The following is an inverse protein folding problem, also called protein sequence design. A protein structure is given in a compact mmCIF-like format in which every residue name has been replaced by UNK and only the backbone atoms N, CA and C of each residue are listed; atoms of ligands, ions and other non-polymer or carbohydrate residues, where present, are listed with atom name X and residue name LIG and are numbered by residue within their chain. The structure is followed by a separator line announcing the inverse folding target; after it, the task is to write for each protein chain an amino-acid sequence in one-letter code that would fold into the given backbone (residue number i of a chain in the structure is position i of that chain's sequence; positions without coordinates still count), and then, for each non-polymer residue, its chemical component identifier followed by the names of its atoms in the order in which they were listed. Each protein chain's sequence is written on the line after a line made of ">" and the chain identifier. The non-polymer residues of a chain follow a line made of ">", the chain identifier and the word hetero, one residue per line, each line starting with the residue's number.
data_IF_425379576161
#
_entry.id   IF_425379576161
#
_cell.length_a   1.000
_cell.length_b   1.000
_cell.length_c   1.000
_cell.angle_alpha   90.00
_cell.angle_beta   90.00
_cell.angle_gamma   90.00
#
_symmetry.space_group_name_H-M   'P 1'
#
loop_
_entity.id
_entity.type
_entity.pdbx_description
1 polymer ?
#
# COMPACT_ATOMS: atom_id res chain seq x y z
N UNK A 1 10.75 32.83 32.27
CA UNK A 1 11.64 32.31 31.59
C UNK A 1 11.37 30.61 31.82
N UNK A 2 11.79 30.18 30.47
CA UNK A 2 11.57 28.72 30.27
C UNK A 2 10.45 28.34 29.67
N UNK A 3 9.76 27.53 28.79
CA UNK A 3 8.72 26.95 28.10
C UNK A 3 8.44 27.11 26.52
N UNK A 4 9.02 27.48 26.08
CA UNK A 4 8.42 27.41 24.37
C UNK A 4 9.53 26.56 23.32
N UNK A 5 10.31 25.52 24.19
CA UNK A 5 11.11 24.63 23.41
C UNK A 5 10.78 23.69 23.10
N UNK A 6 9.74 22.54 23.78
CA UNK A 6 9.99 21.33 23.72
C UNK A 6 8.45 20.75 23.32
N UNK A 7 7.68 21.80 22.95
CA UNK A 7 6.47 21.37 22.01
C UNK A 7 6.58 20.90 20.48
N UNK A 8 7.50 21.89 20.11
CA UNK A 8 7.69 21.61 18.65
C UNK A 8 9.16 20.20 18.18
N UNK A 9 9.52 20.32 19.42
CA UNK A 9 10.53 19.19 19.68
C UNK A 9 9.40 18.15 19.59
N UNK A 10 8.62 17.63 20.73
CA UNK A 10 7.57 16.53 20.44
C UNK A 10 7.24 16.39 19.65
N UNK A 11 6.29 17.35 18.89
CA UNK A 11 5.99 17.25 17.62
C UNK A 11 6.34 16.71 16.27
N UNK A 12 7.27 17.35 16.16
CA UNK A 12 8.38 16.82 15.16
C UNK A 12 9.31 15.18 15.74
N UNK A 13 9.30 14.88 16.73
CA UNK A 13 9.14 13.72 17.30
C UNK A 13 8.37 12.91 16.91
N UNK A 14 7.21 13.06 16.78
CA UNK A 14 5.74 12.32 16.51
C UNK A 14 5.90 12.50 15.26
N UNK A 15 6.27 12.79 14.60
CA UNK A 15 6.24 12.71 13.28
C UNK A 15 6.97 12.02 12.51
N UNK A 16 8.76 12.45 13.11
CA UNK A 16 9.49 11.49 12.34
C UNK A 16 9.81 9.78 13.41
N UNK A 17 8.76 9.79 14.52
CA UNK A 17 8.39 8.23 14.66
C UNK A 17 7.46 7.68 14.00
N UNK A 18 6.34 8.17 13.44
CA UNK A 18 5.48 7.70 12.79
C UNK A 18 5.79 7.14 11.22
N UNK A 19 6.63 8.42 10.87
CA UNK A 19 7.41 8.10 9.71
C UNK A 19 7.98 6.96 9.46
N UNK A 20 8.52 6.69 10.78
CA UNK A 20 9.69 5.40 10.79
C UNK A 20 8.70 4.25 11.07
N UNK A 21 7.46 4.49 11.50
CA UNK A 21 6.35 2.82 11.68
C UNK A 21 6.05 2.72 10.35
N UNK A 22 5.34 4.34 9.53
CA UNK A 22 4.41 3.60 8.39
C UNK A 22 5.40 3.45 6.87
N UNK A 23 6.87 3.80 7.08
CA UNK A 23 7.38 3.36 5.67
C UNK A 23 7.41 1.79 5.74
N UNK A 24 7.07 0.91 6.61
CA UNK A 24 7.18 -1.01 6.06
C UNK A 24 6.15 -0.84 5.68
N UNK A 25 4.61 -0.36 6.83
CA UNK A 25 3.55 -0.52 5.67
C UNK A 25 3.31 -0.48 4.48
N UNK A 26 3.94 0.80 4.09
CA UNK A 26 3.87 0.85 2.60
C UNK A 26 4.68 0.41 1.61
N UNK A 27 5.33 -0.89 1.81
CA UNK A 27 6.13 -1.35 1.13
C UNK A 27 5.10 -1.72 -0.07
N UNK A 28 4.43 -2.28 0.13
CA UNK A 28 3.21 -3.13 -1.07
C UNK A 28 2.89 -2.35 -2.01
N UNK A 29 3.02 -1.51 -2.05
CA UNK A 29 2.32 0.23 -2.82
C UNK A 29 4.11 0.86 -3.49
N UNK A 30 5.02 0.46 -2.84
CA UNK A 30 6.21 0.94 -3.32
C UNK A 30 6.99 0.22 -4.19
N UNK A 31 7.23 1.02 -5.27
CA UNK A 31 8.16 0.34 -6.29
C UNK A 31 9.72 0.36 -5.97
N UNK A 32 9.49 -0.24 -4.77
CA UNK A 32 10.87 -1.02 -4.47
C UNK A 32 11.80 -1.56 -5.50
N UNK A 33 10.90 -2.19 -6.33
CA UNK A 33 11.50 -3.29 -7.39
C UNK A 33 12.57 -2.40 -8.29
N UNK A 34 12.50 -0.92 -8.69
CA UNK A 34 12.73 -0.22 -9.28
C UNK A 34 14.24 0.94 -9.07
N UNK A 35 13.92 0.35 -7.25
CA UNK A 35 15.47 1.62 -6.71
C UNK A 35 16.79 0.44 -6.97
N UNK A 36 17.22 1.46 -7.38
CA UNK A 36 19.07 0.75 -8.13
C UNK A 36 19.96 0.03 -6.42
N UNK A 37 19.27 0.11 -5.52
CA UNK A 37 20.18 0.11 -3.86
C UNK A 37 19.61 -1.01 -3.26
N UNK A 38 18.04 -1.06 -3.53
CA UNK A 38 17.11 -2.06 -2.61
C UNK A 38 16.77 -2.82 -3.66
N UNK A 39 17.35 -3.63 -3.75
CA UNK A 39 16.39 -5.05 -4.32
C UNK A 39 17.19 -5.64 -5.37
N UNK A 40 18.47 -5.13 -6.04
CA UNK A 40 19.18 -5.98 -6.75
C UNK A 40 20.35 -6.19 -6.39
N UNK A 41 20.11 -7.87 -6.29
CA UNK A 41 21.90 -8.38 -5.78
C UNK A 41 22.85 -7.46 -7.07
N UNK A 42 24.33 -7.55 -6.22
CA UNK A 42 25.41 -7.29 -7.07
C UNK A 42 25.49 -8.12 -8.53
N UNK A 43 24.84 -8.15 -9.51
CA UNK A 43 25.64 -9.22 -10.65
C UNK A 43 23.81 -9.26 -11.18
N UNK A 44 22.10 -8.66 -10.57
CA UNK A 44 21.35 -9.12 -11.56
C UNK A 44 21.17 -8.08 -12.64
N UNK A 45 20.84 -8.94 -13.71
CA UNK A 45 20.93 -8.18 -15.25
C UNK A 45 20.07 -6.83 -15.42
N UNK A 46 20.51 -5.87 -15.76
CA UNK A 46 20.06 -4.95 -16.21
C UNK A 46 18.33 -5.13 -16.35
N UNK A 47 16.96 -4.74 -15.76
CA UNK A 47 15.86 -4.98 -16.00
C UNK A 47 15.90 -4.10 -17.48
N UNK A 48 15.17 -4.47 -19.00
CA UNK A 48 15.31 -4.27 -20.14
C UNK A 48 14.02 -2.89 -19.96
N UNK A 49 14.79 -1.93 -20.62
CA UNK A 49 14.08 -0.79 -20.79
C UNK A 49 12.90 -1.10 -21.38
N UNK A 50 12.63 -1.65 -22.26
CA UNK A 50 11.65 -2.70 -23.17
C UNK A 50 11.08 -3.59 -21.91
N UNK A 51 9.14 -3.38 -22.17
CA UNK A 51 8.97 -4.51 -21.63
C UNK A 51 8.72 -5.93 -22.90
N UNK A 52 8.92 -6.71 -22.31
CA UNK A 52 9.17 -8.09 -23.40
C UNK A 52 7.77 -8.21 -23.73
N UNK A 53 7.74 -8.78 -24.92
CA UNK A 53 6.90 -9.14 -25.88
C UNK A 53 5.65 -10.00 -25.36
N UNK A 54 4.69 -9.33 -24.75
CA UNK A 54 3.84 -10.24 -23.87
C UNK A 54 3.25 -10.95 -25.02
N UNK A 55 2.76 -12.24 -24.47
CA UNK A 55 1.62 -13.61 -25.05
C UNK A 55 0.44 -12.58 -25.90
N UNK A 56 0.40 -12.60 -27.28
CA UNK A 56 -0.34 -11.66 -27.79
C UNK A 56 -1.95 -11.54 -27.12
N UNK A 57 -2.04 -10.25 -26.17
CA UNK A 57 -2.68 -10.22 -25.22
C UNK A 57 -4.35 -10.51 -25.65
N UNK A 58 -4.60 -10.89 -26.73
CA UNK A 58 -6.00 -11.03 -27.16
C UNK A 58 -6.22 -12.43 -27.64
N UNK A 59 -5.35 -13.26 -28.12
CA UNK A 59 -6.22 -14.25 -28.26
C UNK A 59 -6.72 -14.91 -26.49
N UNK A 60 -8.19 -14.60 -26.43
CA UNK A 60 -8.48 -14.50 -25.08
C UNK A 60 -8.30 -16.00 -24.28
N UNK A 61 -7.48 -15.46 -22.56
CA UNK A 61 -7.65 -16.66 -22.08
C UNK A 61 -8.72 -17.54 -21.89
N UNK A 62 -8.22 -19.10 -21.99
CA UNK A 62 -9.11 -19.69 -22.01
C UNK A 62 -10.10 -19.35 -21.32
N UNK A 63 -11.51 -19.53 -21.47
CA UNK A 63 -12.70 -19.49 -20.38
C UNK A 63 -12.18 -20.27 -19.48
N UNK A 64 -12.51 -19.50 -18.15
CA UNK A 64 -12.09 -20.18 -16.59
C UNK A 64 -12.84 -21.21 -16.53
N UNK A 65 -12.77 -22.20 -16.80
CA UNK A 65 -13.41 -23.26 -16.49
C UNK A 65 -13.68 -23.81 -15.33
N UNK A 66 -15.13 -23.38 -14.53
CA UNK A 66 -15.79 -23.75 -13.24
C UNK A 66 -15.92 -22.47 -12.07
N UNK A 67 -16.76 -22.26 -11.66
CA UNK A 67 -17.40 -21.08 -10.90
C UNK A 67 -16.27 -20.62 -9.85
N UNK A 68 -15.38 -19.28 -9.95
CA UNK A 68 -14.55 -19.21 -9.02
C UNK A 68 -14.67 -19.36 -7.59
N UNK A 69 -15.79 -19.15 -6.87
CA UNK A 69 -16.29 -19.07 -5.65
C UNK A 69 -17.97 -19.39 -5.61
N UNK A 70 -17.92 -20.22 -4.44
CA UNK A 70 -19.91 -20.14 -4.51
C UNK A 70 -20.69 -18.68 -3.90
N UNK A 71 -21.48 -18.43 -4.19
CA UNK A 71 -22.04 -17.22 -4.14
C UNK A 71 -22.47 -16.57 -2.71
N UNK A 72 -22.40 -17.88 -1.77
CA UNK A 72 -22.72 -17.69 -0.56
C UNK A 72 -20.93 -17.19 0.24
N UNK A 73 -20.04 -18.14 -0.27
CA UNK A 73 -18.50 -17.49 0.27
C UNK A 73 -18.20 -16.19 -0.70
N UNK A 74 -18.90 -15.98 -1.62
CA UNK A 74 -18.30 -14.38 -1.89
C UNK A 74 -19.28 -13.52 -1.43
N UNK A 75 -20.55 -13.57 -0.89
CA UNK A 75 -21.13 -12.75 -0.10
C UNK A 75 -20.17 -12.35 0.75
N UNK A 76 -20.06 -13.41 1.55
CA UNK A 76 -18.88 -13.28 3.08
C UNK A 76 -18.03 -13.15 3.14
N UNK A 77 -16.98 -12.48 2.02
CA UNK A 77 -16.55 -12.21 2.04
C UNK A 77 -16.41 -10.75 1.91
N UNK A 78 -17.46 -10.26 1.03
CA UNK A 78 -17.52 -9.20 0.69
C UNK A 78 -18.39 -8.24 1.96
N UNK A 79 -18.96 -8.83 2.32
CA UNK A 79 -19.20 -8.11 4.47
C UNK A 79 -17.73 -8.03 5.14
N UNK A 80 -16.82 -9.76 5.84
CA UNK A 80 -15.86 -8.88 5.93
C UNK A 80 -15.20 -7.74 5.34
N UNK A 81 -14.79 -7.74 4.32
CA UNK A 81 -14.76 -6.31 2.91
C UNK A 81 -14.91 -4.76 3.44
N UNK A 82 -16.42 -5.12 3.61
CA UNK A 82 -16.95 -4.01 4.28
C UNK A 82 -16.89 -3.36 5.54
N UNK A 83 -16.73 -4.36 6.32
CA UNK A 83 -16.59 -4.21 7.85
C UNK A 83 -15.62 -3.64 8.02
N UNK A 84 -14.04 -3.80 7.60
CA UNK A 84 -13.02 -4.03 7.55
C UNK A 84 -12.40 -2.45 6.89
N UNK A 85 -13.01 -2.19 6.07
CA UNK A 85 -12.78 -0.77 5.36
C UNK A 85 -13.63 0.40 6.39
N UNK A 86 -14.70 -0.13 7.20
CA UNK A 86 -15.56 1.00 7.94
C UNK A 86 -14.36 0.93 9.34
N UNK A 87 -13.64 0.03 9.65
CA UNK A 87 -12.60 0.18 11.00
C UNK A 87 -11.52 0.81 10.08
N UNK A 88 -11.19 1.08 8.73
CA UNK A 88 -10.29 1.56 8.05
C UNK A 88 -10.75 3.13 8.31
N UNK A 89 -11.85 3.23 7.81
CA UNK A 89 -12.69 5.02 8.12
C UNK A 89 -12.05 5.86 9.21
N UNK A 90 -12.11 4.93 10.02
CA UNK A 90 -12.15 5.56 11.72
C UNK A 90 -10.56 6.39 12.11
N UNK A 91 -9.80 6.06 10.94
CA UNK A 91 -7.92 6.56 11.67
C UNK A 91 -8.28 7.49 11.00
N UNK A 92 -8.67 8.23 10.33
CA UNK A 92 -8.66 9.86 9.47
C UNK A 92 -9.56 10.69 10.69
N UNK A 93 -8.61 11.08 11.18
CA UNK A 93 -9.23 12.43 12.20
C UNK A 93 -9.48 13.79 11.56
N UNK A 94 -11.26 13.89 11.74
CA UNK A 94 -11.90 14.40 10.99
C UNK A 94 -11.35 16.07 10.78
N UNK A 95 -11.09 16.52 10.11
CA UNK A 95 -10.63 17.91 9.76
C UNK A 95 -11.64 19.22 10.42
N UNK A 96 -11.37 19.95 11.98
CA UNK A 96 -12.08 20.32 12.45
C UNK A 96 -12.27 21.81 11.62
N UNK A 97 -13.81 22.06 11.32
CA UNK A 97 -14.33 22.93 10.12
C UNK A 97 -14.22 24.25 11.18
N UNK A 98 -13.44 24.93 10.29
CA UNK A 98 -12.77 26.41 10.85
C UNK A 98 -13.80 27.13 10.75
N UNK A 99 -14.75 28.21 12.29
CA UNK A 99 -15.30 29.32 12.09
C UNK A 99 -14.41 30.07 11.43
#
# INVERSE_FOLDING_TARGET
>A
MTGYGNTTGTRVACLLLGLALGLPLGGCASTIADLPMVGMPAGAPARPAQAGDYLPVHDLPTSREGTAMAPTEQAKIQAELIAARDRQAVVLPAKPAGK
#
